data_IF_127264448915
#
_entry.id   IF_127264448915
#
_cell.length_a   1.000
_cell.length_b   1.000
_cell.length_c   1.000
_cell.angle_alpha   90.00
_cell.angle_beta   90.00
_cell.angle_gamma   90.00
#
_symmetry.space_group_name_H-M   'P 1'
#
loop_
_entity.id
_entity.type
_entity.pdbx_description
1 polymer ?
#
# COMPACT_ATOMS: atom_id res chain seq x y z
N UNK A 1 -1.52 9.77 4.39
CA UNK A 1 -2.88 8.69 4.33
C UNK A 1 -3.79 9.35 4.10
N UNK A 2 -4.60 8.63 3.25
CA UNK A 2 -5.67 9.13 2.53
C UNK A 2 -6.58 10.34 3.71
N UNK A 3 -7.10 11.08 2.67
CA UNK A 3 -7.97 12.01 3.22
C UNK A 3 -9.21 11.51 4.05
N UNK A 4 -10.00 12.41 4.81
CA UNK A 4 -11.33 12.06 5.04
C UNK A 4 -12.66 12.32 3.62
N UNK A 5 -11.98 12.71 3.03
CA UNK A 5 -12.97 13.22 1.73
C UNK A 5 -12.87 11.26 0.89
N UNK A 6 -11.72 11.24 0.75
CA UNK A 6 -11.52 9.56 0.31
C UNK A 6 -12.11 8.45 1.09
N UNK A 7 -12.20 8.73 2.35
CA UNK A 7 -13.33 7.87 3.19
C UNK A 7 -14.66 8.00 2.92
N UNK A 8 -15.48 9.27 2.50
CA UNK A 8 -16.55 9.31 2.38
C UNK A 8 -17.28 9.03 0.43
N UNK A 9 -16.16 8.95 -0.28
CA UNK A 9 -16.67 8.54 -2.03
C UNK A 9 -17.15 7.07 -2.13
N UNK A 10 -17.97 6.87 -2.90
CA UNK A 10 -18.31 5.83 -3.11
C UNK A 10 -17.78 4.82 -3.08
N UNK A 11 -17.91 3.18 -2.76
CA UNK A 11 -17.03 2.67 -2.45
C UNK A 11 -16.40 1.50 -3.77
N UNK A 12 -17.43 1.74 -4.85
CA UNK A 12 -16.84 1.70 -6.08
C UNK A 12 -15.99 2.61 -6.76
N UNK A 13 -16.42 3.97 -6.84
CA UNK A 13 -14.78 4.84 -6.80
C UNK A 13 -13.32 4.75 -6.27
N UNK A 14 -13.76 4.32 -4.96
CA UNK A 14 -12.67 3.80 -4.33
C UNK A 14 -12.07 2.38 -5.06
N UNK A 15 -12.58 1.49 -5.37
CA UNK A 15 -12.23 0.29 -5.93
C UNK A 15 -11.63 0.48 -7.02
N UNK A 16 -12.35 1.32 -8.03
CA UNK A 16 -11.66 1.72 -9.08
C UNK A 16 -10.41 2.12 -9.29
N UNK A 17 -10.15 3.56 -8.24
CA UNK A 17 -9.02 4.02 -7.87
C UNK A 17 -7.93 3.27 -7.11
N UNK A 18 -8.10 2.65 -6.62
CA UNK A 18 -6.97 1.36 -5.80
C UNK A 18 -6.84 0.06 -6.79
N UNK A 19 -7.68 -0.23 -7.66
CA UNK A 19 -7.00 -0.84 -9.41
C UNK A 19 -6.14 -0.28 -9.75
N UNK A 20 -6.41 0.55 -10.47
CA UNK A 20 -5.71 1.63 -11.19
C UNK A 20 -4.80 1.61 -10.86
N UNK A 21 -4.08 2.43 -9.29
CA UNK A 21 -3.14 2.38 -8.62
C UNK A 21 -2.06 0.94 -8.46
N UNK A 22 -2.92 -0.50 -8.17
CA UNK A 22 -2.53 -1.52 -7.81
C UNK A 22 -1.73 -1.95 -9.72
N UNK A 23 -2.59 -1.40 -10.94
CA UNK A 23 -1.90 -2.05 -11.95
C UNK A 23 -0.70 -1.21 -12.29
N UNK A 24 -0.22 -0.22 -11.82
CA UNK A 24 0.32 1.21 -11.95
C UNK A 24 1.45 1.34 -11.21
N UNK A 25 1.31 1.00 -9.82
CA UNK A 25 2.44 -0.37 -9.22
C UNK A 25 3.08 -1.66 -9.15
N UNK A 26 2.42 -2.15 -9.70
CA UNK A 26 2.91 -3.65 -10.54
C UNK A 26 3.67 -3.73 -11.63
N UNK A 27 3.39 -2.15 -12.44
CA UNK A 27 4.39 -2.30 -13.86
C UNK A 27 5.65 -1.39 -13.43
N UNK A 28 5.38 -0.34 -12.81
CA UNK A 28 6.83 0.68 -13.03
C UNK A 28 6.99 0.79 -11.04
N UNK A 29 8.44 0.95 -10.93
CA UNK A 29 8.98 2.07 -9.10
C UNK A 29 8.04 2.74 -8.89
N UNK A 30 7.77 2.78 -7.80
CA UNK A 30 6.84 4.35 -7.28
C UNK A 30 7.45 5.73 -7.55
N UNK A 31 8.57 6.04 -7.89
CA UNK A 31 9.10 6.96 -8.33
C UNK A 31 9.13 7.42 -9.69
N UNK A 32 8.34 5.99 -10.48
CA UNK A 32 8.29 5.98 -11.74
C UNK A 32 6.86 6.39 -12.28
N UNK A 33 6.07 6.00 -11.16
CA UNK A 33 4.95 5.72 -11.33
C UNK A 33 4.19 7.39 -11.72
N UNK A 34 3.12 7.35 -12.57
CA UNK A 34 2.45 8.65 -12.87
C UNK A 34 1.01 8.75 -13.02
N UNK A 35 1.01 9.67 -11.88
CA UNK A 35 -0.74 10.57 -11.18
C UNK A 35 -1.34 10.55 -12.74
N UNK A 36 -0.66 10.69 -14.15
CA UNK A 36 -2.11 10.96 -15.31
C UNK A 36 -2.19 9.25 -15.10
N UNK A 37 -1.95 8.12 -15.52
CA UNK A 37 -2.01 7.23 -15.90
C UNK A 37 -3.53 6.30 -14.82
N UNK A 38 -2.70 6.47 -13.57
CA UNK A 38 -3.77 5.95 -12.60
C UNK A 38 -5.44 6.70 -12.40
N UNK A 39 -5.09 8.80 -12.85
CA UNK A 39 -6.85 8.90 -12.65
C UNK A 39 -7.31 8.91 -14.07
N UNK A 40 -6.27 8.84 -15.07
CA UNK A 40 -6.95 8.11 -16.36
C UNK A 40 -7.65 7.04 -16.63
N UNK A 41 -6.82 5.69 -15.91
CA UNK A 41 -7.47 5.01 -15.41
C UNK A 41 -8.62 4.78 -14.71
N UNK A 42 -8.69 4.94 -13.61
CA UNK A 42 -9.96 5.31 -12.52
C UNK A 42 -10.95 6.54 -13.08
N UNK A 43 -10.72 6.91 -13.95
CA UNK A 43 -11.84 7.80 -14.40
C UNK A 43 -12.31 8.98 -13.28
N UNK A 44 -11.17 9.58 -13.19
CA UNK A 44 -11.11 10.36 -12.54
C UNK A 44 -10.35 11.99 -12.85
N UNK A 45 -11.02 13.18 -12.44
CA UNK A 45 -10.30 14.91 -12.41
C UNK A 45 -8.62 13.92 -12.05
N UNK A 46 -7.62 14.78 -12.67
CA UNK A 46 -6.30 15.03 -11.92
C UNK A 46 -6.55 15.95 -10.52
N UNK A 47 -7.27 16.91 -10.73
CA UNK A 47 -7.31 17.60 -9.93
C UNK A 47 -8.13 16.60 -7.72
N UNK A 48 -8.72 15.41 -8.12
CA UNK A 48 -9.28 14.89 -7.63
C UNK A 48 -8.53 13.75 -6.56
N UNK A 49 -7.26 13.67 -7.65
CA UNK A 49 -5.95 13.02 -6.88
C UNK A 49 -5.56 13.47 -5.85
N UNK A 50 -5.32 14.76 -5.91
CA UNK A 50 -4.81 15.54 -4.98
C UNK A 50 -6.01 15.72 -3.54
N UNK A 51 -7.00 15.99 -3.90
CA UNK A 51 -8.25 15.96 -2.76
C UNK A 51 -8.28 14.77 -2.02
N UNK A 52 -7.54 13.37 -2.20
CA UNK A 52 -7.53 12.50 -1.49
C UNK A 52 -6.51 12.07 -0.64
N UNK A 53 -4.96 12.54 -1.81
CA UNK A 53 -4.12 11.87 -1.41
C UNK A 53 -2.51 12.89 -2.24
N UNK A 54 -2.02 13.23 -0.52
CA UNK A 54 -0.89 13.99 -0.69
C UNK A 54 0.11 13.24 -1.82
N UNK A 55 0.26 12.16 -1.87
CA UNK A 55 1.65 11.29 -2.85
C UNK A 55 1.47 10.35 -3.01
N UNK A 56 2.12 9.82 -3.90
CA UNK A 56 1.67 8.25 -4.45
C UNK A 56 2.48 7.06 -3.58
N UNK A 57 3.20 7.59 -2.23
CA UNK A 57 3.18 6.54 -1.35
C UNK A 57 1.68 6.52 -0.02
N UNK A 58 1.24 7.57 -0.49
CA UNK A 58 -0.26 7.82 0.43
C UNK A 58 -1.06 6.73 -0.50
N UNK A 59 -0.98 7.08 -1.47
CA UNK A 59 -2.04 6.26 -2.22
C UNK A 59 -1.70 4.59 -2.32
N UNK A 60 -0.22 4.26 -2.33
CA UNK A 60 0.38 2.93 -2.14
C UNK A 60 -0.14 2.36 -0.66
N UNK A 61 0.36 3.15 -0.04
CA UNK A 61 -0.07 2.44 1.67
C UNK A 61 -1.93 1.92 1.75
N UNK A 62 -2.60 3.21 0.81
CA UNK A 62 -4.00 2.61 0.82
C UNK A 62 -4.58 1.78 0.04
N UNK A 63 -3.48 1.14 -0.61
CA UNK A 63 -3.80 -0.25 -1.75
C UNK A 63 -3.11 -1.33 -1.15
N UNK A 64 -2.05 -1.18 0.09
CA UNK A 64 -1.81 -2.19 1.38
C UNK A 64 -2.58 -2.31 1.97
N UNK A 65 -3.21 -1.07 2.77
CA UNK A 65 -4.12 -1.45 3.38
C UNK A 65 -5.50 -2.22 2.96
N UNK A 66 -5.27 -1.89 1.85
CA UNK A 66 -7.10 -2.53 1.32
C UNK A 66 -6.83 -4.10 1.00
N UNK A 67 -5.58 -4.59 0.55
CA UNK A 67 -4.68 -5.97 0.28
C UNK A 67 -4.87 -6.75 1.53
N UNK A 68 -3.90 -5.89 2.30
CA UNK A 68 -3.52 -6.78 3.55
C UNK A 68 -3.77 -6.60 4.56
N UNK A 69 -4.62 -5.15 4.80
CA UNK A 69 -4.57 -4.48 5.73
C UNK A 69 -5.58 -5.47 6.79
N UNK A 70 -6.25 -6.23 6.86
CA UNK A 70 -7.00 -7.16 8.12
C UNK A 70 -6.67 -8.56 8.08
N UNK A 71 -5.56 -8.87 7.05
CA UNK A 71 -4.72 -9.85 7.13
C UNK A 71 -3.26 -9.54 8.04
N UNK A 72 -2.72 -8.50 8.56
CA UNK A 72 -1.93 -7.96 8.85
C UNK A 72 -1.54 -7.63 10.39
N UNK A 73 -1.21 -8.66 11.22
CA UNK A 73 -1.20 -8.75 12.55
C UNK A 73 -0.56 -7.78 13.04
N UNK A 74 -0.38 -6.80 14.42
CA UNK A 74 0.29 -6.11 14.79
C UNK A 74 1.36 -6.15 15.17
N UNK A 75 2.65 -5.23 15.12
CA UNK A 75 3.72 -5.70 15.85
C UNK A 75 3.82 -6.51 17.32
N UNK A 76 2.87 -5.59 17.73
CA UNK A 76 2.52 -5.87 19.18
C UNK A 76 1.70 -7.65 19.47
N UNK A 77 1.55 -8.13 18.83
CA UNK A 77 0.76 -9.56 18.85
C UNK A 77 2.08 -10.06 18.53
N UNK A 78 2.89 -10.10 17.17
CA UNK A 78 3.86 -10.71 17.31
C UNK A 78 5.10 -11.06 18.91
N UNK A 79 5.56 -9.53 19.33
CA UNK A 79 6.39 -9.60 20.22
C UNK A 79 5.67 -10.14 20.86
N UNK A 80 4.17 -10.54 21.86
CA UNK A 80 4.03 -11.31 22.86
C UNK A 80 3.63 -12.84 22.28
N UNK A 81 3.83 -13.29 21.32
CA UNK A 81 3.51 -14.62 21.39
C UNK A 81 5.34 -15.29 20.75
N UNK A 82 6.23 -13.78 20.45
CA UNK A 82 7.54 -14.14 20.91
C UNK A 82 8.16 -13.52 22.08
N UNK A 83 7.67 -13.83 23.48
CA UNK A 83 7.95 -13.45 24.72
C UNK A 83 9.14 -12.15 24.50
N UNK A 84 8.63 -11.18 23.89
CA UNK A 84 9.29 -10.07 24.13
C UNK A 84 10.60 -10.05 23.07
N UNK A 85 10.99 -11.27 22.52
CA UNK A 85 12.13 -11.24 21.80
C UNK A 85 11.88 -10.14 20.21
N UNK A 86 12.41 -9.71 20.12
CA UNK A 86 12.30 -8.20 19.07
C UNK A 86 12.37 -9.54 17.72
N UNK A 87 13.72 -9.72 17.90
CA UNK A 87 14.34 -10.13 16.56
C UNK A 87 13.04 -10.94 15.96
N UNK A 88 12.64 -12.12 16.96
CA UNK A 88 11.73 -13.32 16.09
C UNK A 88 10.88 -12.57 16.22
N UNK A 89 10.08 -11.67 16.79
CA UNK A 89 9.08 -10.92 16.37
C UNK A 89 9.08 -10.40 15.22
N UNK A 90 10.28 -9.26 14.62
CA UNK A 90 10.36 -8.72 13.13
C UNK A 90 10.35 -10.43 12.09
N UNK A 91 10.84 -11.09 12.49
CA UNK A 91 11.63 -12.36 11.48
C UNK A 91 10.10 -13.23 11.06
N UNK A 92 8.98 -13.21 11.90
CA UNK A 92 7.92 -14.04 11.84
C UNK A 92 6.99 -12.69 11.12
N UNK A 93 6.86 -11.78 11.41
CA UNK A 93 6.15 -10.67 10.78
C UNK A 93 6.69 -10.60 9.47
N UNK A 94 8.13 -10.54 9.06
CA UNK A 94 8.60 -10.11 7.84
C UNK A 94 8.27 -11.74 6.96
N UNK A 95 8.35 -12.70 7.38
CA UNK A 95 7.93 -14.10 7.10
C UNK A 95 6.73 -13.83 6.24
N UNK A 96 5.38 -13.84 7.20
CA UNK A 96 4.22 -13.51 6.96
C UNK A 96 3.99 -12.22 5.77
N UNK A 97 4.82 -11.32 6.10
CA UNK A 97 4.71 -10.17 4.41
C UNK A 97 4.77 -11.10 3.70
N UNK A 98 5.96 -11.82 3.47
CA UNK A 98 6.47 -12.41 2.14
C UNK A 98 5.68 -13.58 1.84
N UNK A 99 4.77 -14.21 2.55
CA UNK A 99 4.10 -15.04 2.62
C UNK A 99 2.68 -14.48 2.02
N UNK A 100 2.34 -13.63 2.35
CA UNK A 100 0.79 -12.52 1.64
C UNK A 100 1.10 -12.30 0.61
N UNK A 101 2.69 -11.75 0.26
CA UNK A 101 2.92 -11.18 -1.31
C UNK A 101 3.40 -11.98 -2.37
N UNK A 102 3.61 -13.72 -1.90
CA UNK A 102 3.94 -14.60 -2.63
C UNK A 102 3.47 -14.45 -4.20
N UNK A 103 2.62 -13.96 -4.69
CA UNK A 103 1.69 -14.19 -5.74
C UNK A 103 1.63 -12.95 -6.84
N UNK A 104 2.44 -11.73 -5.99
CA UNK A 104 2.87 -10.22 -6.20
C UNK A 104 3.71 -10.36 -7.46
N UNK A 105 3.45 -9.36 -8.48
CA UNK A 105 4.77 -9.18 -9.36
C UNK A 105 5.93 -8.86 -8.64
N UNK A 106 7.01 -9.21 -9.29
CA UNK A 106 8.47 -8.56 -8.72
C UNK A 106 8.86 -7.14 -8.41
N UNK A 107 8.12 -6.39 -9.20
CA UNK A 107 7.85 -5.12 -9.36
C UNK A 107 6.83 -4.42 -8.01
N UNK A 108 5.71 -5.07 -8.02
CA UNK A 108 4.78 -4.84 -6.67
C UNK A 108 5.75 -5.13 -5.43
N UNK A 109 6.27 -6.32 -5.13
CA UNK A 109 6.69 -6.56 -4.22
C UNK A 109 8.19 -5.56 -3.93
N UNK A 110 9.29 -5.25 -5.16
CA UNK A 110 9.84 -4.20 -5.06
C UNK A 110 9.80 -2.91 -4.31
N UNK A 111 8.26 -2.30 -4.56
CA UNK A 111 7.85 -1.57 -4.42
C UNK A 111 7.30 -1.45 -2.70
N UNK A 112 6.48 -2.59 -2.05
CA UNK A 112 6.61 -2.60 -1.02
C UNK A 112 8.14 -2.54 0.22
N UNK A 113 9.37 -3.21 -0.54
CA UNK A 113 10.01 -3.14 0.39
C UNK A 113 10.66 -1.50 0.68
N UNK A 114 10.28 -0.97 -1.09
CA UNK A 114 10.95 0.28 -1.17
C UNK A 114 9.97 1.27 0.20
N UNK A 115 8.70 1.14 0.03
CA UNK A 115 7.86 1.85 0.92
C UNK A 115 8.23 1.64 2.26
N UNK A 116 8.99 0.39 3.05
CA UNK A 116 9.00 -0.06 4.10
C UNK A 116 10.38 0.60 4.79
N UNK A 117 11.36 0.92 3.80
CA UNK A 117 12.72 0.95 3.93
C UNK A 117 12.93 2.30 3.76
N UNK A 118 11.87 3.24 3.18
CA UNK A 118 11.64 4.49 2.92
C UNK A 118 11.29 5.41 4.01
N UNK A 119 10.64 5.00 5.54
CA UNK A 119 10.90 5.76 6.15
C UNK A 119 11.82 6.37 6.72
N UNK A 120 12.27 7.12 5.92
CA UNK A 120 13.90 8.36 6.70
C UNK A 120 12.83 9.31 7.32
N UNK A 121 13.54 9.78 8.39
CA UNK A 121 13.62 11.31 9.21
C UNK A 121 12.28 11.93 9.38
#
# INVERSE_FOLDING_TARGET
MPTPTFKNIAYEKKVRILISAYNEFSRVPISKALISNIVQEALIARGSFYQYFESLEDLFGEVLNHLYGKKTKSLKLFLESSNGDVFQALKTKFGSILDQTASESAQFKANIYTLLISSRG
#
